data_IF_788368888005
#
_entry.id   IF_788368888005
#
_cell.length_a   1.000
_cell.length_b   1.000
_cell.length_c   1.000
_cell.angle_alpha   90.00
_cell.angle_beta   90.00
_cell.angle_gamma   90.00
#
_symmetry.space_group_name_H-M   'P 1'
#
loop_
_entity.id
_entity.type
_entity.pdbx_description
1 polymer ?
#
# COMPACT_ATOMS: atom_id res chain seq x y z
N UNK A 1 -4.63 25.99 8.49
CA UNK A 1 -5.40 24.49 8.41
C UNK A 1 -6.61 24.30 7.42
N UNK A 2 -7.95 25.22 7.94
CA UNK A 2 -8.99 25.39 7.38
C UNK A 2 -8.88 25.88 6.11
N UNK A 3 -8.27 26.77 5.87
CA UNK A 3 -7.52 27.45 4.42
C UNK A 3 -7.40 26.64 3.50
N UNK A 4 -6.26 25.11 4.23
CA UNK A 4 -5.92 24.33 3.41
C UNK A 4 -7.14 23.17 2.53
N UNK A 5 -7.61 22.97 3.87
CA UNK A 5 -8.60 21.98 3.26
C UNK A 5 -10.31 22.36 3.26
N UNK A 6 -10.29 23.34 2.80
CA UNK A 6 -11.01 24.14 2.07
C UNK A 6 -12.30 23.86 0.67
N UNK A 7 -11.00 22.90 0.23
CA UNK A 7 -11.04 22.35 -0.99
C UNK A 7 -11.50 21.16 -1.44
N UNK A 8 -12.06 20.66 -0.58
CA UNK A 8 -12.55 19.07 -0.48
C UNK A 8 -13.94 19.13 0.48
N UNK A 9 -15.16 18.61 -0.25
CA UNK A 9 -16.15 18.64 0.30
C UNK A 9 -16.11 17.76 1.89
N UNK A 10 -15.73 18.62 3.22
CA UNK A 10 -15.43 17.73 4.42
C UNK A 10 -16.53 18.81 5.12
N UNK A 11 -17.19 17.88 6.55
CA UNK A 11 -17.52 18.49 7.48
C UNK A 11 -16.35 18.32 8.60
N UNK A 12 -15.89 19.92 8.36
CA UNK A 12 -14.88 20.35 9.81
C UNK A 12 -15.59 20.30 11.07
N UNK A 13 -14.83 19.90 12.07
CA UNK A 13 -15.36 19.82 13.44
C UNK A 13 -13.97 20.67 13.73
N UNK A 14 -14.08 21.64 14.83
CA UNK A 14 -13.00 22.09 15.38
C UNK A 14 -13.25 21.95 16.68
N UNK A 15 -12.12 21.40 17.32
CA UNK A 15 -11.92 21.33 19.30
C UNK A 15 -10.65 22.46 19.83
N UNK A 16 -10.71 23.02 20.91
CA UNK A 16 -9.94 23.65 21.16
C UNK A 16 -9.44 23.43 22.39
N UNK A 17 -9.19 22.03 22.83
CA UNK A 17 -8.97 21.16 23.81
C UNK A 17 -8.73 19.26 23.74
N UNK A 18 -8.22 18.80 24.27
CA UNK A 18 -7.74 17.14 24.38
C UNK A 18 -9.56 16.75 24.33
N UNK A 19 -10.27 17.50 25.41
CA UNK A 19 -11.28 16.81 25.97
C UNK A 19 -12.63 16.80 24.33
N UNK A 20 -12.58 18.27 23.68
CA UNK A 20 -13.70 18.53 22.84
C UNK A 20 -12.95 17.35 21.99
N UNK A 21 -12.14 17.36 21.64
CA UNK A 21 -11.62 16.45 20.82
C UNK A 21 -11.92 15.01 20.63
N UNK A 22 -11.95 14.52 21.80
CA UNK A 22 -12.31 13.04 22.44
C UNK A 22 -13.95 12.92 22.57
N UNK A 23 -14.71 13.76 22.81
CA UNK A 23 -16.29 14.23 22.35
C UNK A 23 -17.02 14.28 20.94
N UNK A 24 -15.62 14.81 20.24
CA UNK A 24 -15.88 14.85 18.95
C UNK A 24 -15.61 13.45 18.13
N UNK A 25 -14.98 12.89 18.31
CA UNK A 25 -14.24 11.00 18.24
C UNK A 25 -15.48 10.63 18.56
N UNK A 26 -15.62 10.88 19.51
CA UNK A 26 -16.54 9.66 20.27
C UNK A 26 -18.14 10.19 19.70
N UNK A 27 -18.48 11.06 19.31
CA UNK A 27 -19.49 11.23 18.31
C UNK A 27 -19.36 11.11 17.07
N UNK A 28 -18.25 10.09 16.60
CA UNK A 28 -18.09 9.95 14.86
C UNK A 28 -18.22 11.00 14.41
N UNK A 29 -17.23 12.16 14.67
CA UNK A 29 -17.02 13.31 13.91
C UNK A 29 -15.46 13.41 13.55
N UNK A 30 -14.76 12.41 14.14
CA UNK A 30 -13.35 12.28 14.22
C UNK A 30 -12.69 11.87 13.66
N UNK A 31 -12.96 11.06 11.94
CA UNK A 31 -12.73 10.38 11.36
C UNK A 31 -10.86 10.15 11.09
N UNK A 32 -10.42 11.78 10.65
CA UNK A 32 -9.09 12.05 10.81
C UNK A 32 -8.92 13.23 11.47
N UNK A 33 -8.09 13.10 12.16
CA UNK A 33 -7.85 14.55 13.51
C UNK A 33 -6.30 14.83 13.10
N UNK A 34 -6.63 15.97 13.08
CA UNK A 34 -4.84 17.04 13.41
C UNK A 34 -4.79 17.61 14.34
N UNK A 35 -4.13 16.65 15.29
CA UNK A 35 -3.53 16.52 16.67
C UNK A 35 -2.87 17.56 17.19
N UNK A 36 -2.67 18.56 17.94
CA UNK A 36 -1.96 19.57 18.38
C UNK A 36 -1.44 18.67 19.72
N UNK A 37 -0.02 18.78 19.86
CA UNK A 37 0.38 18.28 21.46
C UNK A 37 0.50 19.36 22.66
N UNK A 38 0.21 20.51 22.42
CA UNK A 38 0.38 21.47 23.12
C UNK A 38 -0.85 22.38 23.07
N UNK A 39 -1.36 21.55 24.22
CA UNK A 39 -3.23 21.72 23.91
C UNK A 39 -3.49 22.23 25.60
N UNK A 40 -4.23 23.19 25.96
CA UNK A 40 -4.89 23.50 27.20
C UNK A 40 -5.98 22.35 27.75
N UNK A 41 -6.05 22.26 29.01
CA UNK A 41 -6.63 21.07 29.65
C UNK A 41 -6.53 19.92 29.40
N UNK A 42 -6.10 19.14 28.46
CA UNK A 42 -5.35 17.98 27.83
C UNK A 42 -4.83 17.87 26.62
N UNK A 43 -3.96 17.40 26.78
CA UNK A 43 -2.66 17.75 25.69
C UNK A 43 -2.96 16.48 24.88
N UNK A 44 -2.11 16.48 23.72
CA UNK A 44 -2.33 15.95 22.61
C UNK A 44 -1.71 14.45 22.83
N UNK A 45 -1.18 14.13 23.82
CA UNK A 45 -0.06 12.57 24.31
C UNK A 45 -1.30 12.07 24.65
N UNK A 46 -2.23 12.60 26.09
CA UNK A 46 -3.27 12.19 26.74
C UNK A 46 -4.68 11.98 25.65
N UNK A 47 -4.63 12.36 24.50
CA UNK A 47 -5.95 11.77 23.33
C UNK A 47 -5.30 10.57 22.84
N UNK A 48 -4.17 10.77 22.83
CA UNK A 48 -3.61 9.36 21.80
C UNK A 48 -3.42 8.26 22.91
N UNK A 49 -3.65 8.54 23.85
CA UNK A 49 -3.11 7.79 24.67
C UNK A 49 -5.02 6.92 25.07
N UNK A 50 -6.01 8.06 25.12
CA UNK A 50 -7.22 7.49 25.39
C UNK A 50 -8.06 7.36 24.19
N UNK A 51 -7.45 7.52 23.00
CA UNK A 51 -8.02 6.91 21.46
C UNK A 51 -7.57 5.28 21.51
N UNK A 52 -6.28 5.09 22.01
CA UNK A 52 -5.63 3.61 21.56
C UNK A 52 -6.30 3.09 22.96
N UNK A 53 -6.48 3.51 23.67
CA UNK A 53 -7.12 2.21 25.30
C UNK A 53 -8.33 2.27 24.68
N UNK A 54 -9.23 3.39 24.06
CA UNK A 54 -10.54 2.62 23.93
C UNK A 54 -10.43 2.35 22.76
N UNK A 55 -10.05 1.90 21.39
CA UNK A 55 -9.78 1.36 20.25
C UNK A 55 -11.03 2.10 19.84
N UNK A 56 -10.49 3.77 19.75
CA UNK A 56 -11.38 4.10 18.89
C UNK A 56 -11.13 4.48 17.12
N UNK A 57 -12.04 4.59 16.60
CA UNK A 57 -12.18 4.15 15.31
C UNK A 57 -11.84 5.73 14.42
N UNK A 58 -10.57 6.40 15.25
CA UNK A 58 -10.29 7.73 14.29
C UNK A 58 -8.75 7.56 13.84
N UNK A 59 -8.53 8.33 12.69
CA UNK A 59 -6.67 8.71 12.14
C UNK A 59 -6.37 9.41 12.82
N UNK A 60 -5.34 9.71 13.30
CA UNK A 60 -4.69 11.10 14.05
C UNK A 60 -3.66 10.95 13.26
N UNK A 61 -3.14 12.51 13.07
CA UNK A 61 -1.96 12.95 12.51
C UNK A 61 -1.37 13.97 13.56
N UNK A 62 -0.38 14.10 14.08
CA UNK A 62 0.00 14.94 15.07
C UNK A 62 0.60 16.46 14.00
N UNK A 63 0.61 17.53 15.06
CA UNK A 63 0.85 18.68 14.22
C UNK A 63 1.64 19.31 15.29
N UNK A 64 2.55 19.45 15.62
CA UNK A 64 3.66 20.02 16.68
C UNK A 64 4.71 21.22 16.13
N UNK A 65 5.30 21.90 16.62
CA UNK A 65 6.24 23.00 16.41
C UNK A 65 7.85 22.00 17.17
N UNK A 66 7.62 20.44 17.98
CA UNK A 66 8.72 20.14 18.19
C UNK A 66 8.87 18.77 17.64
N UNK A 67 10.34 19.33 16.71
CA UNK A 67 10.28 18.01 15.37
C UNK A 67 11.54 17.46 15.50
N UNK A 68 11.91 17.00 17.05
CA UNK A 68 13.02 15.98 17.57
C UNK A 68 12.29 14.87 16.93
N UNK A 69 13.59 13.81 16.24
CA UNK A 69 13.14 12.32 16.17
C UNK A 69 12.34 11.84 17.51
N UNK A 70 12.78 12.01 18.64
CA UNK A 70 12.17 11.17 19.71
C UNK A 70 10.55 11.70 20.39
N UNK A 71 10.15 13.21 19.81
CA UNK A 71 9.40 13.29 19.98
C UNK A 71 8.25 12.42 18.80
N UNK A 72 9.00 12.78 17.40
CA UNK A 72 7.95 11.63 16.50
C UNK A 72 7.87 10.35 17.15
N UNK A 73 9.02 9.31 16.84
CA UNK A 73 8.77 8.54 17.34
C UNK A 73 7.95 7.95 18.56
N UNK A 74 7.71 8.93 19.40
CA UNK A 74 7.01 8.86 20.69
C UNK A 74 5.48 8.49 20.23
N UNK A 75 5.33 9.58 19.17
CA UNK A 75 4.06 9.73 19.11
C UNK A 75 3.72 9.13 18.30
N UNK A 76 4.18 8.60 17.30
CA UNK A 76 4.02 7.33 16.36
C UNK A 76 3.87 6.03 17.04
N UNK A 77 4.50 5.53 18.10
CA UNK A 77 4.49 4.31 18.48
C UNK A 77 3.00 4.57 19.70
N UNK A 78 2.60 5.72 19.77
CA UNK A 78 1.44 5.84 20.13
C UNK A 78 0.21 5.93 19.72
N UNK A 79 0.62 5.61 18.54
CA UNK A 79 -0.70 5.51 17.24
C UNK A 79 -0.86 6.55 16.28
N UNK A 80 -0.32 7.36 16.33
CA UNK A 80 -0.59 8.45 15.25
C UNK A 80 0.07 7.86 14.29
N UNK A 81 -0.59 8.55 12.97
CA UNK A 81 -0.63 7.90 11.37
C UNK A 81 0.82 8.59 11.11
N UNK A 82 0.67 9.51 11.47
CA UNK A 82 1.38 11.17 10.65
C UNK A 82 1.72 12.25 11.61
N UNK A 83 3.08 12.58 11.02
CA UNK A 83 3.79 13.81 11.39
C UNK A 83 3.49 15.13 10.73
N UNK A 84 3.45 16.02 11.17
CA UNK A 84 3.47 17.74 10.42
C UNK A 84 3.81 18.49 11.30
N UNK A 85 5.41 18.94 11.06
CA UNK A 85 5.85 20.32 11.95
C UNK A 85 5.60 21.58 11.67
N UNK A 86 5.23 22.61 12.76
CA UNK A 86 5.41 23.75 12.94
C UNK A 86 6.25 24.54 12.71
N UNK A 87 6.53 25.71 11.32
CA UNK A 87 5.06 26.05 10.81
C UNK A 87 4.56 24.99 9.71
N UNK A 88 3.73 24.86 9.70
CA UNK A 88 3.02 24.23 7.85
C UNK A 88 2.59 24.52 7.08
N UNK A 89 2.85 24.65 5.52
CA UNK A 89 2.32 24.63 4.52
C UNK A 89 1.02 23.94 4.06
N UNK A 90 0.23 24.33 3.43
CA UNK A 90 -0.80 24.04 2.45
C UNK A 90 -0.49 22.53 1.90
N UNK A 91 0.92 23.13 1.14
CA UNK A 91 1.68 22.20 0.84
C UNK A 91 1.95 20.37 1.58
N UNK A 92 2.83 20.98 2.75
CA UNK A 92 3.37 20.13 3.93
C UNK A 92 1.78 19.26 4.51
N UNK A 93 0.83 20.04 4.41
CA UNK A 93 -0.84 19.24 4.99
C UNK A 93 -1.15 18.19 3.51
N UNK A 94 -0.98 18.87 2.60
CA UNK A 94 -1.24 17.83 1.03
C UNK A 94 -0.16 16.48 1.47
N UNK A 95 0.90 16.82 1.53
CA UNK A 95 1.57 15.45 1.13
C UNK A 95 1.42 14.36 2.83
N UNK A 96 1.53 15.13 4.14
CA UNK A 96 1.07 14.15 4.36
C UNK A 96 -0.18 13.55 4.51
N UNK A 97 -1.03 14.17 4.01
CA UNK A 97 -2.42 13.26 3.76
C UNK A 97 -2.63 12.58 2.50
N UNK A 98 -1.06 12.65 1.26
CA UNK A 98 -0.79 11.92 0.19
C UNK A 98 -0.20 10.85 0.99
N UNK A 99 0.95 10.72 1.63
CA UNK A 99 1.48 9.92 1.99
C UNK A 99 0.61 8.92 2.95
N UNK A 100 -0.61 8.84 3.49
CA UNK A 100 -0.92 7.88 3.96
C UNK A 100 -2.62 7.58 3.22
N UNK A 101 -2.36 8.12 2.04
CA UNK A 101 -3.39 7.16 0.92
C UNK A 101 -4.39 7.76 1.17
N UNK A 102 -4.78 9.42 2.03
CA UNK A 102 -5.82 9.76 2.53
C UNK A 102 -6.18 11.43 1.62
N UNK A 103 -5.67 11.33 0.56
CA UNK A 103 -5.89 12.33 -0.82
C UNK A 103 -6.34 11.31 -1.79
N UNK A 104 -7.18 10.72 -2.23
CA UNK A 104 -7.76 9.61 -3.17
C UNK A 104 -9.00 10.04 -2.63
N UNK A 105 -9.65 10.03 -1.41
CA UNK A 105 -10.76 10.05 -0.95
C UNK A 105 -11.48 11.73 -0.64
N UNK A 106 -10.24 12.34 -0.81
CA UNK A 106 -10.66 13.98 -0.42
C UNK A 106 -10.36 14.92 -1.95
N UNK A 107 -10.19 14.54 -3.14
CA UNK A 107 -10.26 15.00 -4.66
C UNK A 107 -11.22 15.20 -4.68
N UNK A 108 -11.67 16.65 -5.03
CA UNK A 108 -12.61 16.71 -6.09
C UNK A 108 -12.68 16.30 -6.98
N UNK A 109 -13.68 15.39 -7.55
CA UNK A 109 -13.89 14.57 -9.17
C UNK A 109 -13.77 15.95 -9.95
N UNK A 110 -12.72 16.88 -10.22
CA UNK A 110 -12.68 17.85 -11.10
C UNK A 110 -11.71 17.04 -12.19
N UNK A 111 -11.99 16.42 -13.27
CA UNK A 111 -12.19 16.80 -14.45
C UNK A 111 -12.69 15.36 -15.19
N UNK A 112 -14.08 14.53 -14.86
CA UNK A 112 -14.97 14.19 -15.67
C UNK A 112 -16.10 15.43 -15.15
N UNK A 113 -16.29 15.76 -16.67
CA UNK A 113 -17.66 16.02 -16.97
C UNK A 113 -18.75 15.09 -16.89
N UNK A 114 -19.65 15.67 -16.02
CA UNK A 114 -20.91 14.76 -15.93
C UNK A 114 -20.66 13.63 -16.55
N UNK A 115 -20.67 12.69 -16.52
CA UNK A 115 -20.98 11.33 -16.59
C UNK A 115 -22.05 11.06 -15.56
N UNK A 116 -23.52 11.02 -16.38
CA UNK A 116 -24.67 10.77 -16.11
C UNK A 116 -24.63 9.27 -15.51
N UNK A 117 -24.48 8.82 -14.53
CA UNK A 117 -24.31 7.99 -13.96
C UNK A 117 -24.19 6.59 -14.79
N UNK A 118 -23.19 6.13 -15.69
CA UNK A 118 -23.04 5.41 -16.24
C UNK A 118 -22.52 4.44 -15.31
N UNK A 119 -22.68 3.19 -14.99
CA UNK A 119 -21.80 2.11 -14.27
C UNK A 119 -20.43 2.15 -15.61
N UNK A 120 -19.30 1.75 -15.01
CA UNK A 120 -18.35 1.94 -15.83
C UNK A 120 -19.20 0.21 -17.07
N UNK A 121 -18.99 1.13 -18.20
CA UNK A 121 -19.96 -0.01 -19.22
C UNK A 121 -18.78 -1.31 -19.55
N UNK A 122 -17.83 -1.28 -18.67
CA UNK A 122 -16.58 -2.13 -19.14
C UNK A 122 -16.74 -3.21 -18.36
N UNK A 123 -16.96 -4.61 -17.73
CA UNK A 123 -17.21 -4.90 -16.89
C UNK A 123 -15.62 -5.01 -16.46
N UNK A 124 -14.60 -4.90 -17.23
CA UNK A 124 -12.92 -5.61 -16.76
C UNK A 124 -12.38 -4.23 -16.21
N UNK A 125 -13.28 -2.80 -16.20
CA UNK A 125 -12.73 -1.53 -16.10
C UNK A 125 -13.47 -1.95 -14.11
N UNK A 126 -14.83 -2.18 -14.38
CA UNK A 126 -15.70 -2.42 -13.14
C UNK A 126 -14.62 -3.14 -11.80
N UNK A 127 -14.26 -4.47 -12.56
CA UNK A 127 -13.61 -5.25 -11.48
C UNK A 127 -12.34 -5.15 -11.10
N UNK A 128 -11.01 -4.47 -12.14
CA UNK A 128 -10.32 -3.58 -11.66
C UNK A 128 -10.13 -2.66 -10.44
N UNK A 129 -11.19 -1.66 -10.65
CA UNK A 129 -11.52 -0.45 -9.69
C UNK A 129 -11.74 -1.18 -8.45
N UNK A 130 -12.72 -2.41 -8.26
CA UNK A 130 -13.40 -3.18 -7.03
C UNK A 130 -11.90 -3.68 -6.81
N UNK A 131 -11.43 -4.05 -7.52
CA UNK A 131 -9.77 -5.45 -7.39
C UNK A 131 -9.21 -3.87 -6.19
N UNK A 132 -8.63 -3.39 -7.01
CA UNK A 132 -7.95 -1.57 -6.39
C UNK A 132 -7.90 -1.81 -4.89
N UNK A 133 -9.49 -1.30 -4.94
CA UNK A 133 -9.92 -0.79 -3.47
C UNK A 133 -9.81 -2.17 -2.28
N UNK A 134 -10.04 -3.47 -2.59
CA UNK A 134 -9.59 -4.21 -1.67
C UNK A 134 -8.15 -4.34 -1.41
N UNK A 135 -7.13 -4.35 -2.73
CA UNK A 135 -5.96 -4.44 -2.44
C UNK A 135 -5.60 -3.30 -1.61
N UNK A 136 -5.82 -1.97 -1.68
CA UNK A 136 -5.67 -0.71 -1.57
C UNK A 136 -5.73 -1.12 0.34
N UNK A 137 -6.33 -1.51 0.76
CA UNK A 137 -6.84 -1.92 2.55
C UNK A 137 -5.89 -3.66 2.71
N UNK A 138 -5.81 -4.10 1.83
CA UNK A 138 -4.75 -5.04 2.06
C UNK A 138 -3.48 -5.10 2.64
N UNK A 139 -3.06 -4.34 1.44
CA UNK A 139 -1.78 -3.42 1.84
C UNK A 139 -1.20 -3.01 3.20
N UNK A 140 -2.10 -2.32 3.50
CA UNK A 140 -1.67 -2.08 4.93
C UNK A 140 -1.14 -2.68 5.86
N UNK A 141 -1.26 -3.99 5.99
CA UNK A 141 -0.69 -5.19 7.00
C UNK A 141 0.65 -5.32 6.36
N UNK A 142 0.76 -5.51 4.71
CA UNK A 142 1.73 -5.82 3.91
C UNK A 142 2.86 -5.21 4.28
N UNK A 143 2.45 -3.60 3.60
CA UNK A 143 4.19 -2.41 4.37
C UNK A 143 4.06 -2.65 5.64
N UNK A 144 3.52 -2.74 6.53
CA UNK A 144 3.91 -2.78 8.01
C UNK A 144 4.83 -4.28 8.24
N UNK A 145 4.59 -5.56 8.08
CA UNK A 145 5.40 -6.43 7.74
C UNK A 145 6.79 -6.09 7.45
N UNK A 146 6.33 -5.26 6.04
CA UNK A 146 7.61 -4.94 5.30
C UNK A 146 8.93 -3.89 5.93
N UNK A 147 7.82 -3.01 6.50
CA UNK A 147 8.50 -2.21 7.26
C UNK A 147 9.58 -2.77 8.96
N UNK A 148 8.64 -3.56 9.35
CA UNK A 148 9.33 -4.23 10.47
C UNK A 148 10.45 -5.27 10.24
N UNK A 149 10.70 -5.50 8.79
CA UNK A 149 11.32 -6.73 8.59
C UNK A 149 12.77 -5.85 8.15
N UNK A 150 12.51 -4.88 7.43
CA UNK A 150 13.95 -3.69 7.05
C UNK A 150 14.16 -2.80 7.66
N UNK A 151 13.73 -2.98 8.73
CA UNK A 151 14.09 -1.50 9.86
C UNK A 151 13.16 -0.29 9.46
N UNK A 152 12.64 0.48 8.11
CA UNK A 152 12.21 1.11 7.91
C UNK A 152 11.24 1.64 7.39
N UNK A 153 10.70 3.07 7.69
CA UNK A 153 9.59 3.66 7.18
C UNK A 153 9.14 3.51 5.49
N UNK A 154 8.12 2.55 5.07
CA UNK A 154 7.35 2.32 3.91
C UNK A 154 6.68 3.06 3.71
N UNK A 155 6.43 4.03 2.77
CA UNK A 155 4.58 4.57 2.28
C UNK A 155 4.04 3.59 1.40
N UNK A 156 2.89 3.33 1.84
CA UNK A 156 1.79 2.44 1.43
C UNK A 156 1.79 3.38 0.17
N UNK A 157 2.29 2.81 -1.06
CA UNK A 157 1.61 3.09 -2.45
C UNK A 157 -0.02 2.84 -2.83
N UNK A 158 -0.26 3.69 -3.57
CA UNK A 158 -2.00 2.88 -4.35
C UNK A 158 -1.59 2.26 -5.47
N UNK A 159 -2.26 1.35 -4.90
CA UNK A 159 -2.29 0.10 -6.71
C UNK A 159 -2.87 0.67 -7.41
N UNK A 160 -2.14 0.36 -8.51
CA UNK A 160 -2.91 0.51 -10.01
C UNK A 160 -3.20 -1.59 -10.18
N UNK A 161 -4.72 -1.24 -10.87
CA UNK A 161 -5.01 -2.85 -11.15
C UNK A 161 -5.55 -2.10 -12.66
N UNK A 162 -5.39 -3.37 -13.84
CA UNK A 162 -6.09 -3.21 -14.77
C UNK A 162 -6.04 -4.51 -15.10
N UNK A 163 -7.26 -5.23 -16.21
CA UNK A 163 -7.49 -6.28 -16.92
C UNK A 163 -6.16 -6.04 -18.55
N UNK A 164 -5.38 -7.48 -18.61
CA UNK A 164 -4.51 -6.54 -19.04
C UNK A 164 -4.47 -8.19 -20.20
N UNK A 165 -3.76 -8.85 -21.21
CA UNK A 165 -3.35 -9.49 -22.11
C UNK A 165 -1.94 -9.75 -21.33
N UNK A 166 -1.75 -11.24 -21.56
CA UNK A 166 -0.12 -11.88 -20.60
C UNK A 166 1.41 -11.33 -21.79
N UNK A 167 1.13 -11.22 -22.65
CA UNK A 167 1.78 -10.95 -24.38
C UNK A 167 2.42 -9.46 -23.88
N UNK A 168 1.05 -8.49 -23.45
CA UNK A 168 1.70 -7.16 -22.79
C UNK A 168 2.40 -6.89 -22.01
N UNK A 169 2.31 -8.22 -20.74
CA UNK A 169 3.31 -8.08 -19.78
C UNK A 169 4.77 -8.94 -20.44
N UNK A 170 4.45 -9.52 -20.74
CA UNK A 170 5.78 -10.23 -21.71
C UNK A 170 6.82 -9.18 -22.47
N UNK A 171 5.74 -8.49 -22.78
CA UNK A 171 6.65 -7.16 -24.11
C UNK A 171 7.66 -6.34 -23.18
N UNK A 172 6.66 -5.92 -21.81
CA UNK A 172 7.03 -5.14 -21.13
C UNK A 172 8.11 -5.57 -20.59
N UNK A 173 8.05 -6.84 -19.30
CA UNK A 173 9.30 -7.12 -18.98
C UNK A 173 10.55 -7.15 -20.07
N UNK A 174 10.22 -8.02 -21.21
CA UNK A 174 11.48 -7.83 -22.31
C UNK A 174 12.15 -6.65 -22.52
N UNK A 175 11.13 -5.79 -22.59
CA UNK A 175 11.66 -4.04 -22.63
C UNK A 175 12.29 -3.53 -21.38
N UNK A 176 12.09 -3.86 -20.22
CA UNK A 176 12.95 -3.58 -19.12
C UNK A 176 14.10 -3.73 -18.42
N UNK A 177 14.95 -4.59 -19.56
CA UNK A 177 16.21 -5.10 -19.63
C UNK A 177 17.57 -3.90 -20.33
N UNK A 178 17.06 -2.57 -19.93
CA UNK A 178 17.73 -1.86 -20.06
C UNK A 178 19.50 -1.89 -19.28
N UNK A 179 19.78 -0.50 -18.89
CA UNK A 179 21.21 -0.33 -18.72
C UNK A 179 20.92 -0.81 -16.93
N UNK A 180 19.95 -0.83 -16.27
CA UNK A 180 19.36 -1.57 -14.85
C UNK A 180 18.84 -2.87 -15.36
N UNK A 181 19.21 -3.97 -14.80
CA UNK A 181 18.23 -4.34 -15.10
C UNK A 181 17.87 -5.37 -13.98
N UNK A 182 16.69 -6.04 -14.46
CA UNK A 182 15.33 -6.91 -13.18
C UNK A 182 15.90 -7.70 -13.06
N UNK A 183 16.23 -8.24 -12.08
CA UNK A 183 15.36 -9.94 -11.31
C UNK A 183 14.42 -9.74 -11.12
N UNK A 184 13.27 -10.89 -11.00
CA UNK A 184 11.81 -11.43 -10.87
C UNK A 184 12.21 -12.79 -10.26
N UNK A 185 11.13 -12.67 -9.39
CA UNK A 185 10.49 -13.39 -8.37
C UNK A 185 9.39 -14.05 -8.68
N UNK A 186 8.42 -15.17 -9.17
CA UNK A 186 7.19 -15.62 -9.45
C UNK A 186 7.05 -16.55 -7.97
N UNK A 187 6.13 -16.39 -7.49
CA UNK A 187 5.23 -17.27 -6.53
C UNK A 187 3.87 -17.28 -7.15
N UNK A 188 3.14 -18.77 -7.21
CA UNK A 188 1.97 -19.17 -7.52
C UNK A 188 1.04 -19.00 -6.32
N UNK A 189 -0.38 -19.39 -6.04
CA UNK A 189 -1.12 -18.48 -5.28
C UNK A 189 -2.46 -19.63 -5.77
N UNK A 190 -3.23 -20.03 -5.35
CA UNK A 190 -4.22 -21.02 -5.02
C UNK A 190 -5.06 -20.93 -3.92
N UNK A 191 -6.80 -20.59 -4.02
CA UNK A 191 -7.41 -20.43 -3.31
C UNK A 191 -8.78 -20.91 -3.87
N UNK A 192 -10.26 -20.87 -3.97
CA UNK A 192 -11.38 -21.53 -3.62
C UNK A 192 -11.98 -20.96 -5.25
N UNK A 193 -11.92 -21.56 -6.01
CA UNK A 193 -11.98 -21.29 -7.64
C UNK A 193 -11.24 -19.71 -7.98
N UNK A 194 -9.94 -19.70 -7.57
CA UNK A 194 -9.44 -18.57 -7.58
C UNK A 194 -8.06 -18.96 -7.61
N UNK A 195 -7.26 -18.51 -8.84
CA UNK A 195 -5.61 -19.07 -9.04
C UNK A 195 -4.91 -17.60 -9.86
N UNK A 196 -3.73 -17.77 -8.83
CA UNK A 196 -2.80 -16.54 -9.69
C UNK A 196 -1.35 -16.76 -9.51
N UNK A 197 -0.73 -15.94 -10.13
CA UNK A 197 0.83 -15.44 -9.60
C UNK A 197 1.41 -14.29 -9.49
N UNK A 198 2.01 -14.28 -8.29
CA UNK A 198 2.73 -13.03 -7.74
C UNK A 198 3.93 -12.81 -8.13
N UNK A 199 4.17 -11.89 -9.06
CA UNK A 199 5.61 -11.17 -9.62
C UNK A 199 6.52 -10.60 -8.60
N UNK A 200 7.52 -10.63 -7.88
CA UNK A 200 8.04 -9.75 -7.03
C UNK A 200 9.61 -9.27 -7.97
N UNK A 201 9.56 -8.22 -8.47
CA UNK A 201 10.69 -7.59 -9.32
C UNK A 201 11.44 -6.29 -8.38
N UNK A 202 12.95 -6.87 -8.74
CA UNK A 202 14.17 -5.84 -8.03
C UNK A 202 14.33 -5.15 -9.03
N UNK A 203 15.41 -4.10 -9.43
CA UNK A 203 16.51 -3.48 -10.02
C UNK A 203 17.58 -4.02 -9.45
N UNK A 204 18.69 -4.58 -9.72
CA UNK A 204 19.87 -5.19 -9.71
C UNK A 204 20.85 -4.28 -8.90
N UNK A 205 20.78 -3.14 -8.96
CA UNK A 205 20.96 -1.99 -8.40
C UNK A 205 20.79 -1.61 -6.53
N UNK A 206 18.91 -2.19 -6.45
CA UNK A 206 18.96 -2.23 -5.23
C UNK A 206 19.20 -3.53 -4.39
N UNK A 207 19.63 -4.71 -5.19
CA UNK A 207 20.29 -5.96 -4.24
C UNK A 207 21.67 -5.88 -3.08
N UNK A 208 22.33 -5.15 -3.30
CA UNK A 208 23.47 -4.83 -2.43
C UNK A 208 22.64 -4.22 -1.20
N UNK A 209 21.56 -2.94 -1.45
CA UNK A 209 21.45 -2.46 -0.49
C UNK A 209 20.41 -3.44 0.45
N UNK A 210 19.69 -4.20 -0.08
CA UNK A 210 18.76 -4.80 0.02
C UNK A 210 19.51 -6.30 1.17
N UNK A 211 20.37 -6.54 0.76
CA UNK A 211 21.58 -7.37 1.51
C UNK A 211 22.03 -6.67 2.47
N UNK A 212 22.30 -5.76 2.91
CA UNK A 212 22.21 -4.70 4.28
C UNK A 212 21.47 -5.02 4.68
N UNK A 213 20.42 -4.60 4.43
CA UNK A 213 19.05 -4.21 5.23
C UNK A 213 18.75 -5.42 5.89
N UNK A 214 19.03 -6.66 5.48
CA UNK A 214 18.71 -7.87 5.83
C UNK A 214 19.46 -8.81 6.34
N UNK A 215 21.30 -8.12 6.85
CA UNK A 215 22.12 -8.33 7.24
C UNK A 215 22.34 -9.87 6.36
N UNK A 216 22.46 -10.10 5.16
CA UNK A 216 23.19 -10.85 3.96
C UNK A 216 24.39 -10.34 4.16
N UNK A 217 25.78 -11.23 4.21
CA UNK A 217 27.08 -10.89 3.70
C UNK A 217 27.60 -9.94 2.19
N UNK A 218 27.91 -8.88 2.54
CA UNK A 218 28.47 -8.52 1.30
C UNK A 218 30.05 -8.21 1.22
N UNK A 219 30.63 -8.87 0.08
CA UNK A 219 29.84 -9.00 -1.59
C UNK A 219 28.76 -10.66 -1.45
N UNK A 220 27.68 -9.89 -1.96
CA UNK A 220 26.31 -11.32 -2.04
C UNK A 220 27.20 -12.38 -3.13
N UNK A 221 26.86 -13.61 -2.65
CA UNK A 221 27.32 -14.77 -3.68
C UNK A 221 25.62 -14.98 -4.19
N UNK A 222 25.96 -15.86 -5.58
CA UNK A 222 24.47 -15.87 -5.84
C UNK A 222 23.66 -16.48 -5.18
N UNK A 223 24.20 -17.17 -4.88
CA UNK A 223 23.22 -18.57 -3.16
C UNK A 223 22.91 -17.61 -2.91
N UNK A 224 23.36 -16.70 -1.58
CA UNK A 224 22.62 -15.87 -0.91
C UNK A 224 21.75 -14.68 -1.54
N UNK A 225 22.35 -14.22 -2.39
CA UNK A 225 21.51 -13.32 -3.29
C UNK A 225 19.73 -13.77 -3.89
N UNK A 226 19.95 -15.23 -4.39
CA UNK A 226 19.15 -16.10 -4.23
C UNK A 226 18.15 -16.43 -3.36
N UNK A 227 18.24 -16.88 -2.26
CA UNK A 227 18.19 -17.07 -1.02
C UNK A 227 17.11 -16.03 -0.27
N UNK A 228 18.08 -14.78 -0.46
CA UNK A 228 17.35 -13.65 0.08
C UNK A 228 16.03 -12.82 -0.89
N UNK A 229 16.35 -13.18 -2.28
CA UNK A 229 15.21 -12.97 -2.81
C UNK A 229 14.14 -13.79 -3.12
N UNK A 230 14.01 -14.87 -2.93
CA UNK A 230 13.21 -16.13 -2.66
C UNK A 230 12.52 -15.80 -1.05
N UNK A 231 13.01 -15.38 -0.19
CA UNK A 231 12.40 -15.03 1.87
C UNK A 231 12.00 -14.33 1.29
N UNK A 232 12.39 -12.39 0.81
CA UNK A 232 11.78 -11.67 0.44
C UNK A 232 10.18 -11.63 -0.12
N UNK A 233 9.95 -12.75 -1.62
CA UNK A 233 9.30 -13.00 -2.22
C UNK A 233 8.20 -13.67 -1.07
N UNK A 234 8.58 -14.44 -0.31
CA UNK A 234 7.90 -15.37 0.37
C UNK A 234 6.96 -14.64 1.51
N UNK A 235 7.47 -13.28 2.40
CA UNK A 235 7.34 -12.59 2.83
C UNK A 235 5.97 -11.85 2.55
N UNK A 236 6.55 -10.85 1.06
CA UNK A 236 5.72 -10.09 0.61
C UNK A 236 4.84 -11.17 -0.33
N UNK A 237 4.44 -11.30 -0.80
CA UNK A 237 3.65 -12.28 -0.96
C UNK A 237 2.28 -12.58 -0.69
N UNK A 238 3.22 -13.50 0.66
CA UNK A 238 2.00 -14.05 1.83
C UNK A 238 1.62 -12.93 2.71
N UNK A 239 2.31 -11.73 3.03
CA UNK A 239 1.83 -10.58 3.79
C UNK A 239 0.43 -10.12 2.70
N UNK A 240 0.70 -9.92 1.23
CA UNK A 240 -0.45 -9.24 0.42
C UNK A 240 -1.38 -9.92 0.53
N UNK A 241 -1.34 -11.12 -0.24
CA UNK A 241 -2.06 -12.68 -0.36
C UNK A 241 -3.38 -13.11 0.36
N UNK A 242 -2.37 -13.24 2.07
CA UNK A 242 -2.99 -13.68 2.70
C UNK A 242 -4.15 -12.76 3.37
N UNK A 243 -3.81 -11.49 3.22
CA UNK A 243 -4.66 -10.31 4.01
C UNK A 243 -5.37 -10.19 2.67
N UNK A 244 -5.62 -9.86 1.50
CA UNK A 244 -5.96 -9.99 0.20
C UNK A 244 -7.69 -11.25 0.26
N UNK A 245 -7.14 -12.44 0.48
CA UNK A 245 -7.79 -13.27 0.61
C UNK A 245 -8.58 -13.53 1.87
N UNK A 246 -8.03 -12.63 3.11
CA UNK A 246 -9.24 -12.56 4.21
C UNK A 246 -10.23 -11.46 4.33
N UNK A 247 -9.93 -10.29 3.44
CA UNK A 247 -11.06 -9.54 2.98
C UNK A 247 -12.12 -9.77 2.08
N UNK A 248 -11.54 -10.41 1.25
CA UNK A 248 -12.94 -12.13 0.56
C UNK A 248 -13.23 -12.56 1.16
N UNK A 249 -12.95 -13.20 2.10
CA UNK A 249 -13.07 -14.14 3.30
C UNK A 249 -12.88 -15.74 2.65
N UNK A 250 -11.74 -15.47 1.93
CA UNK A 250 -11.06 -16.97 1.17
C UNK A 250 -9.79 -17.09 1.61
N UNK A 251 -9.18 -18.15 2.10
CA UNK A 251 -7.77 -18.34 2.37
C UNK A 251 -7.13 -19.36 1.09
N UNK A 252 -6.24 -18.18 0.96
CA UNK A 252 -4.84 -18.82 -0.37
C UNK A 252 -3.79 -19.80 0.36
N UNK A 253 -3.57 -20.62 -0.57
CA UNK A 253 -2.22 -21.19 -0.11
C UNK A 253 -1.38 -20.73 -1.21
N UNK A 254 0.20 -20.47 -0.74
CA UNK A 254 0.96 -20.11 -1.80
C UNK A 254 2.01 -21.40 -2.87
N UNK A 255 2.72 -21.47 -3.52
CA UNK A 255 3.50 -22.55 -3.68
C UNK A 255 4.82 -22.42 -3.91
N UNK A 256 5.92 -22.53 -3.19
CA UNK A 256 6.98 -22.17 -3.42
C UNK A 256 7.48 -20.94 -4.25
N UNK A 257 7.99 -19.97 -4.07
CA UNK A 257 8.82 -18.96 -5.14
C UNK A 257 9.83 -20.00 -5.64
N UNK A 258 9.90 -19.59 -7.18
CA UNK A 258 11.15 -19.63 -8.08
C UNK A 258 11.52 -18.35 -8.90
N UNK A 259 12.93 -18.44 -9.29
CA UNK A 259 13.09 -17.13 -10.07
C UNK A 259 12.60 -17.15 -11.54
N UNK A 260 12.15 -16.32 -11.70
CA UNK A 260 11.26 -15.78 -13.04
C UNK A 260 12.79 -15.70 -14.02
N UNK A 261 13.51 -14.35 -13.50
CA UNK A 261 15.02 -14.16 -14.28
C UNK A 261 15.72 -13.21 -13.19
N UNK A 262 16.82 -13.32 -13.70
CA UNK A 262 18.09 -12.79 -12.62
C UNK A 262 18.64 -12.01 -14.06
N UNK A 263 19.19 -11.09 -13.28
CA UNK A 263 20.33 -9.65 -14.72
C UNK A 263 19.88 -9.66 -15.73
N UNK A 264 18.49 -9.47 -16.08
CA UNK A 264 18.03 -9.24 -17.71
C UNK A 264 17.68 -10.67 -18.33
N UNK A 265 18.05 -11.21 -17.99
CA UNK A 265 17.54 -12.82 -18.54
C UNK A 265 15.73 -12.59 -18.89
N UNK A 266 15.37 -12.85 -20.22
CA UNK A 266 13.90 -12.70 -20.61
C UNK A 266 13.53 -13.74 -19.44
N UNK A 267 12.46 -13.32 -18.82
CA UNK A 267 11.54 -14.17 -18.00
C UNK A 267 10.94 -15.05 -18.44
N UNK A 268 10.85 -16.31 -17.76
CA UNK A 268 9.45 -17.47 -18.74
C UNK A 268 8.75 -17.85 -17.64
N UNK A 269 7.38 -16.80 -17.84
CA UNK A 269 6.12 -16.49 -17.68
C UNK A 269 5.58 -18.13 -18.01
N UNK A 270 5.84 -19.05 -16.92
CA UNK A 270 4.86 -20.44 -17.25
C UNK A 270 3.32 -20.22 -17.51
N UNK A 271 2.72 -19.09 -18.01
CA UNK A 271 1.39 -18.75 -18.31
C UNK A 271 1.46 -18.82 -19.88
N UNK A 272 0.05 -18.80 -20.54
CA UNK A 272 -0.25 -18.73 -21.94
C UNK A 272 -0.67 -17.16 -21.90
N UNK A 273 0.82 -16.81 -22.44
CA UNK A 273 0.56 -15.47 -23.51
C UNK A 273 -0.75 -15.08 -23.44
N UNK A 274 -1.55 -15.65 -24.30
CA UNK A 274 -3.05 -15.51 -25.26
C UNK A 274 -4.04 -15.39 -23.73
N UNK A 275 -3.94 -15.68 -23.14
CA UNK A 275 -4.90 -15.54 -21.69
C UNK A 275 -5.02 -13.94 -21.40
N UNK A 276 -5.89 -13.38 -20.87
CA UNK A 276 -6.03 -12.24 -19.75
C UNK A 276 -6.04 -12.74 -18.46
N UNK A 277 -5.27 -11.95 -18.15
CA UNK A 277 -5.40 -11.53 -16.01
C UNK A 277 -6.12 -9.93 -15.59
N UNK A 278 -6.34 -10.20 -14.80
CA UNK A 278 -6.26 -8.99 -14.06
C UNK A 278 -4.88 -9.14 -13.02
N UNK A 279 -4.26 -7.92 -13.89
CA UNK A 279 -3.04 -7.53 -12.61
C UNK A 279 -3.39 -6.18 -11.91
N UNK A 280 -2.66 -6.29 -10.42
CA UNK A 280 -2.65 -5.67 -9.49
C UNK A 280 -1.08 -5.26 -9.11
N UNK A 281 -0.76 -4.24 -9.25
CA UNK A 281 0.83 -3.54 -9.05
C UNK A 281 1.11 -2.53 -7.93
N UNK A 282 2.05 -3.14 -7.64
CA UNK A 282 2.04 -2.38 -6.47
C UNK A 282 3.90 -1.89 -5.84
N UNK A 283 3.86 -0.77 -6.63
CA UNK A 283 5.19 -0.06 -6.41
C UNK A 283 5.60 0.82 -4.91
N UNK A 284 6.17 -0.49 -4.05
CA UNK A 284 6.92 -0.29 -2.65
C UNK A 284 8.13 0.71 -3.02
N UNK A 285 8.39 1.92 -2.44
CA UNK A 285 9.54 2.73 -2.22
C UNK A 285 9.95 2.88 -0.62
N UNK A 286 11.34 2.25 -0.88
CA UNK A 286 11.53 2.99 0.49
C UNK A 286 12.43 4.36 1.26
N UNK A 287 11.78 4.89 1.87
CA UNK A 287 12.07 6.60 1.75
C UNK A 287 13.63 6.98 1.94
N UNK A 288 14.63 5.94 2.95
CA UNK A 288 15.91 6.04 3.17
C UNK A 288 16.49 5.97 2.36
N UNK A 289 16.28 5.32 1.12
CA UNK A 289 16.85 4.67 0.01
C UNK A 289 16.52 4.89 -1.23
N UNK A 290 17.35 4.77 -2.29
CA UNK A 290 16.94 4.71 -3.69
C UNK A 290 16.11 3.19 -4.09
N UNK A 291 15.68 2.66 -3.07
CA UNK A 291 15.37 0.90 -3.25
C UNK A 291 13.71 1.10 -3.49
N UNK A 292 13.54 0.96 -5.30
CA UNK A 292 12.68 0.50 -5.11
C UNK A 292 12.19 -0.51 -5.31
N UNK A 293 10.67 -1.55 -5.38
CA UNK A 293 10.53 -2.97 -5.13
C UNK A 293 9.21 -2.83 -6.24
N UNK A 294 9.02 -3.59 -7.23
CA UNK A 294 7.63 -3.64 -7.38
C UNK A 294 6.78 -5.41 -7.75
N UNK A 295 5.82 -4.70 -6.99
CA UNK A 295 4.78 -6.70 -6.65
C UNK A 295 3.38 -6.43 -7.40
N UNK A 296 3.82 -7.65 -8.88
CA UNK A 296 2.44 -7.03 -9.13
C UNK A 296 1.66 -8.66 -9.24
N UNK A 297 0.87 -8.79 -8.84
CA UNK A 297 -0.32 -9.49 -8.70
C UNK A 297 -1.27 -10.22 -9.86
N UNK A 298 -1.39 -11.45 -10.00
CA UNK A 298 -2.21 -11.94 -11.78
C UNK A 298 -3.08 -12.68 -10.83
N UNK A 299 -4.30 -11.88 -11.40
CA UNK A 299 -5.61 -13.35 -11.56
C UNK A 299 -5.64 -13.73 -12.61
N UNK A 300 -5.85 -15.45 -13.17
CA UNK A 300 -6.37 -15.74 -13.92
C UNK A 300 -7.22 -15.53 -15.15
N UNK A 301 -7.33 -15.57 -15.86
CA UNK A 301 -8.84 -15.80 -16.66
C UNK A 301 -9.46 -16.73 -15.96
N UNK A 302 -9.52 -17.49 -15.94
CA UNK A 302 -10.28 -18.49 -15.36
C UNK A 302 -10.94 -18.02 -13.78
N UNK A 303 -10.29 -17.29 -13.34
CA UNK A 303 -10.39 -16.75 -11.70
C UNK A 303 -11.22 -15.08 -11.61
N UNK A 304 -11.36 -14.84 -13.26
CA UNK A 304 -11.56 -13.19 -13.07
C UNK A 304 -13.30 -13.38 -12.75
N UNK A 305 -13.87 -14.48 -12.86
CA UNK A 305 -15.79 -14.41 -13.06
C UNK A 305 -16.33 -14.61 -11.87
N UNK A 306 -15.26 -15.18 -10.53
CA UNK A 306 -15.28 -16.31 -8.86
C UNK A 306 -15.01 -14.13 -8.55
N UNK A 307 -14.19 -13.86 -8.97
CA UNK A 307 -13.22 -12.72 -8.43
C UNK A 307 -14.29 -11.90 -8.44
N UNK A 308 -14.91 -11.43 -9.79
CA UNK A 308 -15.71 -10.07 -9.55
C UNK A 308 -17.05 -10.55 -8.85
N UNK A 309 -17.81 -11.60 -8.28
CA UNK A 309 -18.53 -12.34 -7.89
C UNK A 309 -18.54 -11.75 -6.38
N UNK A 310 -17.00 -11.98 -5.89
CA UNK A 310 -16.72 -12.14 -4.75
C UNK A 310 -16.59 -10.36 -4.26
N UNK A 311 -16.21 -9.54 -4.85
CA UNK A 311 -15.96 -8.14 -4.73
C UNK A 311 -16.86 -7.61 -4.79
N UNK A 312 -18.14 -8.04 -6.17
CA UNK A 312 -19.77 -7.68 -5.67
C UNK A 312 -20.32 -7.50 -4.44
N UNK A 313 -19.86 -8.39 -3.74
CA UNK A 313 -20.86 -9.07 -2.31
C UNK A 313 -20.30 -8.30 -1.24
N UNK A 314 -18.63 -7.70 -1.53
CA UNK A 314 -18.06 -6.73 -0.25
C UNK A 314 -18.52 -5.84 -0.81
N UNK A 315 -19.25 -5.13 -1.62
CA UNK A 315 -19.98 -3.96 -1.80
C UNK A 315 -21.16 -3.43 -1.74
N UNK A 316 -22.24 -4.38 -1.28
CA UNK A 316 -23.18 -4.44 -0.74
C UNK A 316 -23.53 -4.14 0.74
#
# INVERSE_FOLDING_TARGET
MLKAISRWDLEITQASNGLEALDAIKAGRGHLVFLDLNMPIMDGYAVLEHVRRHDLPCMIIVVSGDVQEDARQRVMAMGAIGFVAKPFTPESIYSALAAYGLLSELQPRQNELPKTASLPQDPDQQLADMAREVANIAMGRAGALLSKLLGVFIPLPVPKSGVIQLSELEMALAYAQGEDPISSISQGFIGPRLSGEAILMFRDSALPQLASLLDYPTPLSVEHEREMLMDLANVLTGAFILNFGRLLGLEFSLDAPHLLAQHGQAPDLQMPTQRRALAIEIDYRLNSTQLTCELLILFTDDSLSELHTRLEQLNR
#
